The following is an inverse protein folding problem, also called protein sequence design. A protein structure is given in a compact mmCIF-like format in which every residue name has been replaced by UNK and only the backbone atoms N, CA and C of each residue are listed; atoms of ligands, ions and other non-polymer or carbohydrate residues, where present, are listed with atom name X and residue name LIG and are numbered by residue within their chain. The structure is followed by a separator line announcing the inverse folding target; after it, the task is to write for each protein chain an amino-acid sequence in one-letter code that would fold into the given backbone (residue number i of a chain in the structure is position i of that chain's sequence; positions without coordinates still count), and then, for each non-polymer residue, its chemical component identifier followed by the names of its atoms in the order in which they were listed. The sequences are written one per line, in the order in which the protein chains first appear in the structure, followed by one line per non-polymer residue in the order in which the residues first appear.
data_IF_689682825078
#
_entry.id   IF_689682825078
#
_cell.length_a   1.000
_cell.length_b   1.000
_cell.length_c   1.000
_cell.angle_alpha   90.00
_cell.angle_beta   90.00
_cell.angle_gamma   90.00
#
_symmetry.space_group_name_H-M   'P 1'
#
loop_
_entity.id
_entity.type
_entity.pdbx_description
1 polymer ?
#
# COMPACT_ATOMS: atom_id res chain seq x y z
N UNK A 1 -11.54 6.50 13.82
CA UNK A 1 -11.30 7.27 12.23
C UNK A 1 -11.85 5.48 11.83
N UNK A 2 -12.87 5.27 10.78
CA UNK A 2 -12.50 3.65 10.18
C UNK A 2 -11.60 3.88 9.01
N UNK A 3 -10.86 2.45 8.84
CA UNK A 3 -9.50 2.30 8.06
C UNK A 3 -9.92 2.63 6.20
N UNK A 4 -9.32 3.02 5.87
CA UNK A 4 -9.40 3.21 4.14
C UNK A 4 -9.84 1.70 3.56
N UNK A 5 -10.82 1.72 2.52
CA UNK A 5 -10.72 0.52 1.89
C UNK A 5 -9.53 0.10 1.08
N UNK A 6 -9.33 -1.02 1.61
CA UNK A 6 -7.90 -1.61 0.57
C UNK A 6 -8.56 -2.85 -0.24
N UNK A 7 -8.51 -2.32 -1.59
CA UNK A 7 -9.20 -3.46 -2.31
C UNK A 7 -7.77 -4.27 -3.11
N UNK A 8 -8.44 -4.87 -3.80
CA UNK A 8 -7.24 -5.24 -4.78
C UNK A 8 -6.83 -4.88 -5.72
N UNK A 9 -5.43 -4.58 -6.19
CA UNK A 9 -4.76 -3.37 -7.09
C UNK A 9 -4.96 -3.84 -8.24
N UNK A 10 -5.37 -5.18 -8.81
CA UNK A 10 -5.86 -5.62 -10.30
C UNK A 10 -7.14 -6.27 -10.29
N UNK A 11 -7.32 -6.35 -11.12
CA UNK A 11 -8.69 -7.18 -11.62
C UNK A 11 -8.46 -8.72 -11.00
N UNK A 12 -9.54 -9.15 -10.04
CA UNK A 12 -9.53 -10.55 -9.63
C UNK A 12 -11.02 -11.36 -10.42
N UNK A 13 -10.76 -12.30 -11.20
CA UNK A 13 -11.41 -13.09 -11.45
C UNK A 13 -12.41 -14.13 -10.12
N UNK A 14 -13.45 -12.83 -9.71
CA UNK A 14 -14.39 -13.76 -9.10
C UNK A 14 -15.26 -15.04 -9.55
N UNK A 15 -15.08 -16.54 -9.09
CA UNK A 15 -15.46 -17.62 -9.59
C UNK A 15 -16.50 -18.03 -10.22
N UNK A 16 -17.48 -16.79 -10.52
CA UNK A 16 -18.30 -17.41 -11.83
C UNK A 16 -18.66 -16.60 -13.32
N UNK A 17 -17.34 -15.86 -13.50
CA UNK A 17 -17.08 -15.58 -14.81
C UNK A 17 -16.73 -17.29 -15.64
N UNK A 18 -15.65 -17.68 -15.78
CA UNK A 18 -14.46 -18.87 -16.34
C UNK A 18 -14.81 -19.96 -15.69
N UNK A 19 -15.27 -21.45 -16.04
CA UNK A 19 -14.79 -22.72 -16.16
C UNK A 19 -14.49 -23.39 -14.58
N UNK A 20 -14.54 -24.71 -13.93
CA UNK A 20 -14.11 -24.89 -13.19
C UNK A 20 -12.53 -26.17 -13.39
N UNK A 21 -11.91 -25.21 -13.08
CA UNK A 21 -10.23 -25.16 -12.81
C UNK A 21 -9.49 -23.62 -13.23
N UNK A 22 -10.37 -22.72 -12.97
CA UNK A 22 -9.55 -21.36 -12.49
C UNK A 22 -9.08 -21.22 -11.27
N UNK A 23 -8.02 -21.25 -11.75
CA UNK A 23 -7.12 -20.76 -10.41
C UNK A 23 -7.53 -19.86 -9.61
N UNK A 24 -7.59 -20.30 -8.29
CA UNK A 24 -8.58 -20.13 -7.02
C UNK A 24 -7.97 -17.68 -7.02
N UNK A 25 -9.45 -17.44 -7.11
CA UNK A 25 -9.45 -15.49 -7.21
C UNK A 25 -8.49 -15.44 -5.73
N UNK A 26 -7.56 -15.55 -5.61
CA UNK A 26 -6.24 -15.15 -4.65
C UNK A 26 -5.94 -13.52 -5.38
N UNK A 27 -6.57 -12.54 -4.30
CA UNK A 27 -6.35 -10.87 -4.83
C UNK A 27 -4.78 -11.11 -4.68
N UNK A 28 -4.15 -10.95 -5.68
CA UNK A 28 -2.39 -10.83 -5.50
C UNK A 28 -1.93 -9.87 -4.51
N UNK A 29 -2.04 -8.38 -5.14
CA UNK A 29 -1.52 -7.58 -4.48
C UNK A 29 -2.80 -6.47 -4.32
N UNK A 30 -2.90 -6.04 -3.11
CA UNK A 30 -4.15 -4.61 -2.28
C UNK A 30 -3.41 -3.26 -3.25
N UNK A 31 -4.35 -2.70 -3.13
CA UNK A 31 -4.20 -1.17 -3.62
C UNK A 31 -3.47 -0.60 -2.71
N UNK A 32 -3.26 -0.52 -1.48
CA UNK A 32 -2.18 0.17 -0.39
C UNK A 32 -0.67 -0.51 -1.14
N UNK A 33 -0.56 -1.73 -1.02
CA UNK A 33 0.48 -2.37 -1.20
C UNK A 33 1.27 -1.99 -2.45
N UNK A 34 0.36 -1.60 -3.61
CA UNK A 34 0.50 -1.13 -5.17
C UNK A 34 1.11 0.91 -5.16
N UNK A 35 0.46 1.24 -3.95
CA UNK A 35 0.78 2.38 -3.78
C UNK A 35 2.12 2.76 -3.32
N UNK A 36 1.95 1.61 -2.15
CA UNK A 36 3.27 1.45 -1.14
C UNK A 36 4.74 1.43 -2.46
N UNK A 37 4.54 0.29 -2.82
CA UNK A 37 5.44 0.13 -3.99
C UNK A 37 6.00 1.13 -5.23
N UNK A 38 4.80 2.03 -5.73
CA UNK A 38 4.85 3.05 -6.59
C UNK A 38 5.75 4.39 -5.35
N UNK A 39 5.81 4.43 -4.23
CA UNK A 39 6.26 5.48 -3.64
C UNK A 39 7.51 5.21 -3.07
N UNK A 40 7.90 3.57 -2.93
CA UNK A 40 9.77 3.24 -1.93
C UNK A 40 10.82 4.21 -2.44
N UNK A 41 11.13 4.24 -4.45
CA UNK A 41 12.04 4.73 -4.77
C UNK A 41 12.32 6.13 -4.00
N UNK A 42 10.97 6.77 -4.24
CA UNK A 42 11.10 8.35 -4.09
C UNK A 42 11.06 8.41 -2.43
N UNK A 43 10.77 7.82 -1.40
CA UNK A 43 10.93 7.77 -0.19
C UNK A 43 12.15 7.06 0.38
N UNK A 44 13.04 6.30 -0.15
CA UNK A 44 14.16 5.87 -0.01
C UNK A 44 15.34 7.51 -0.40
N UNK A 45 15.20 7.68 -1.68
CA UNK A 45 16.19 8.88 -2.12
C UNK A 45 15.74 9.90 -0.94
N UNK A 46 14.43 10.51 -0.75
CA UNK A 46 14.01 11.59 -0.08
C UNK A 46 14.48 11.91 1.23
N UNK A 47 13.95 10.44 2.19
CA UNK A 47 14.02 10.15 3.45
C UNK A 47 15.27 9.38 4.22
N UNK A 48 16.28 9.04 3.36
CA UNK A 48 17.73 8.96 3.52
C UNK A 48 18.67 9.90 4.55
N UNK A 49 18.51 11.12 4.55
CA UNK A 49 18.95 11.66 5.29
C UNK A 49 18.39 11.94 6.85
N UNK A 50 16.97 11.26 6.79
CA UNK A 50 16.21 11.49 8.14
C UNK A 50 16.75 10.69 9.50
N UNK A 51 17.53 9.29 8.95
CA UNK A 51 17.70 8.25 9.97
C UNK A 51 19.14 9.24 10.76
N UNK A 52 19.51 10.40 10.07
CA UNK A 52 20.62 11.16 10.69
C UNK A 52 19.91 11.58 12.29
N UNK A 53 18.85 12.14 12.19
CA UNK A 53 17.85 12.93 13.52
C UNK A 53 17.23 11.95 14.10
N UNK A 54 18.08 10.56 14.57
CA UNK A 54 17.36 9.37 15.01
C UNK A 54 16.00 8.43 14.91
N UNK A 55 15.12 7.85 15.13
CA UNK A 55 13.78 7.16 14.89
C UNK A 55 13.16 7.52 15.54
N UNK A 56 11.77 7.41 15.05
CA UNK A 56 10.47 7.69 15.93
C UNK A 56 9.96 6.26 16.57
N UNK A 57 9.70 6.46 17.78
CA UNK A 57 8.87 5.11 18.37
C UNK A 57 8.42 4.14 17.40
N UNK A 58 9.10 2.98 17.81
CA UNK A 58 8.99 2.19 17.23
C UNK A 58 9.89 1.56 16.01
N UNK A 59 10.48 2.64 15.83
CA UNK A 59 11.10 1.95 14.51
C UNK A 59 12.52 2.32 14.73
N UNK A 60 13.73 0.67 14.53
CA UNK A 60 14.72 0.58 15.05
C UNK A 60 15.80 0.32 13.98
N UNK A 61 15.43 0.33 12.50
CA UNK A 61 15.90 0.07 11.16
C UNK A 61 15.51 1.27 10.38
N UNK A 62 16.40 1.91 9.49
CA UNK A 62 15.98 2.34 8.19
C UNK A 62 15.80 2.33 7.12
N UNK A 63 14.98 0.71 7.02
CA UNK A 63 14.58 0.22 5.79
C UNK A 63 13.01 0.21 6.46
N UNK A 64 12.52 -0.08 8.45
CA UNK A 64 11.51 -0.12 8.55
C UNK A 64 10.95 1.98 8.84
N UNK A 65 11.75 2.79 8.51
CA UNK A 65 11.50 4.20 8.58
C UNK A 65 10.75 4.16 7.05
N UNK A 66 11.87 3.79 5.76
CA UNK A 66 11.24 3.71 4.61
C UNK A 66 9.89 3.06 4.40
N UNK A 67 9.60 2.01 4.41
CA UNK A 67 8.50 1.45 4.53
C UNK A 67 7.13 1.98 5.23
N UNK A 68 7.55 2.25 6.73
CA UNK A 68 6.38 3.08 7.32
C UNK A 68 6.35 4.23 6.11
N UNK A 69 7.16 5.18 5.89
CA UNK A 69 6.69 6.33 5.05
C UNK A 69 5.94 6.05 4.15
N UNK A 70 6.42 5.27 3.21
CA UNK A 70 5.59 4.84 2.38
C UNK A 70 4.60 4.11 2.23
N UNK A 71 3.91 3.23 3.32
CA UNK A 71 2.98 3.20 3.63
C UNK A 71 2.16 3.93 4.40
N UNK A 72 2.38 4.72 4.55
CA UNK A 72 1.95 6.23 5.00
C UNK A 72 1.37 7.22 4.09
N UNK A 73 2.09 7.30 2.64
CA UNK A 73 1.47 7.72 1.70
C UNK A 73 0.92 6.98 0.78
N UNK A 74 0.84 5.87 0.83
CA UNK A 74 -0.51 4.51 0.21
C UNK A 74 -1.75 4.28 1.41
N UNK A 75 -2.23 4.73 2.54
CA UNK A 75 -3.05 5.10 3.02
C UNK A 75 -3.68 6.36 3.35
N UNK A 76 -3.08 7.59 2.59
CA UNK A 76 -3.06 8.98 2.56
C UNK A 76 -3.88 9.13 0.81
N UNK A 77 -3.32 8.35 0.17
CA UNK A 77 -3.87 8.03 -1.46
C UNK A 77 -5.21 7.21 -1.13
N UNK A 78 -5.38 6.04 -0.56
CA UNK A 78 -6.45 5.30 -0.14
C UNK A 78 -7.64 6.51 0.49
N UNK A 79 -7.02 7.14 1.23
CA UNK A 79 -7.85 8.42 2.43
C UNK A 79 -8.46 8.96 1.35
N UNK A 80 -7.74 9.96 0.33
CA UNK A 80 -8.50 10.55 -0.74
C UNK A 80 -8.97 9.99 -1.83
N UNK A 81 -8.88 8.84 -2.17
CA UNK A 81 -9.64 7.94 -2.67
C UNK A 81 -11.43 8.08 -2.41
N UNK A 82 -11.46 7.75 -1.24
CA UNK A 82 -12.52 7.44 -0.48
C UNK A 82 -13.45 8.56 -0.53
N UNK A 83 -12.71 10.28 -0.71
CA UNK A 83 -13.85 11.17 -0.63
C UNK A 83 -14.26 10.88 -1.88
N UNK A 84 -13.81 11.32 -2.69
CA UNK A 84 -14.13 10.99 -4.44
C UNK A 84 -15.50 9.88 -4.17
N UNK A 85 -16.02 9.13 -3.60
CA UNK A 85 -17.18 8.43 -3.63
C UNK A 85 -16.54 6.90 -4.05
N UNK A 86 -16.06 5.68 -3.54
CA UNK A 86 -15.75 4.50 -4.09
C UNK A 86 -16.60 4.10 -4.94
N UNK A 87 -16.06 4.37 -6.63
CA UNK A 87 -16.66 3.55 -7.93
C UNK A 87 -16.76 1.87 -7.56
#
# INVERSE_FOLDING_TARGET
MSQPENPSAFPVNTANDLNPGAYGAEPGMTLRDWFAGQAIGAVIRQCAGDAAFGYPEGIESMEQLFASKAFALADAMLAERAKGGAA
#
